data_IF_127340023965
#
_entry.id   IF_127340023965
#
_cell.length_a   1.000
_cell.length_b   1.000
_cell.length_c   1.000
_cell.angle_alpha   90.00
_cell.angle_beta   90.00
_cell.angle_gamma   90.00
#
_symmetry.space_group_name_H-M   'P 1'
#
loop_
_entity.id
_entity.type
_entity.pdbx_description
1 polymer ?
#
# COMPACT_ATOMS: atom_id res chain seq x y z
N UNK A 1 14.35 -5.46 12.16
CA UNK A 1 13.96 -5.21 10.22
C UNK A 1 13.33 -3.82 10.06
N UNK A 2 13.95 -2.94 9.50
CA UNK A 2 13.42 -1.46 9.38
C UNK A 2 12.82 -1.49 7.92
N UNK A 3 11.20 -1.64 7.98
CA UNK A 3 10.74 -1.43 6.37
C UNK A 3 11.38 0.09 5.71
N UNK A 4 12.32 0.07 4.59
CA UNK A 4 12.51 1.60 4.85
C UNK A 4 11.91 2.22 4.38
N UNK A 5 11.13 3.39 4.15
CA UNK A 5 10.65 4.19 3.24
C UNK A 5 11.50 4.76 2.29
N UNK A 6 11.08 4.85 0.90
CA UNK A 6 11.67 5.11 -0.31
C UNK A 6 11.08 6.16 -0.93
N UNK A 7 9.93 6.96 -0.56
CA UNK A 7 9.47 8.04 -1.01
C UNK A 7 8.60 7.90 -2.21
N UNK A 8 7.77 6.99 -2.42
CA UNK A 8 6.95 6.25 -3.30
C UNK A 8 5.95 7.19 -3.66
N UNK A 9 5.27 7.35 -2.80
CA UNK A 9 4.04 8.24 -2.46
C UNK A 9 4.30 9.47 -1.84
N UNK A 10 4.30 10.71 -2.52
CA UNK A 10 4.12 12.06 -2.10
C UNK A 10 3.39 12.50 -1.09
N UNK A 11 2.41 12.09 -0.77
CA UNK A 11 1.30 12.04 0.39
C UNK A 11 1.68 11.02 1.36
N UNK A 12 2.57 10.26 1.43
CA UNK A 12 2.82 9.40 2.42
C UNK A 12 4.70 9.73 2.97
N UNK A 13 4.86 10.52 3.59
CA UNK A 13 5.97 11.58 3.99
C UNK A 13 7.09 10.26 4.69
N UNK A 14 8.32 10.05 4.45
CA UNK A 14 9.02 9.15 5.46
C UNK A 14 8.89 9.33 7.21
N UNK A 15 8.42 10.41 7.78
CA UNK A 15 7.74 10.89 9.07
C UNK A 15 6.77 9.67 9.24
N UNK A 16 6.03 9.84 8.01
CA UNK A 16 4.86 8.37 9.32
C UNK A 16 5.40 7.50 8.69
N UNK A 17 4.92 6.78 10.35
CA UNK A 17 5.57 5.25 10.86
C UNK A 17 4.87 4.29 10.15
N UNK A 18 4.14 4.60 8.89
CA UNK A 18 3.80 3.46 8.51
C UNK A 18 4.19 3.13 6.64
N UNK A 19 5.01 4.42 6.91
CA UNK A 19 5.51 4.34 5.32
C UNK A 19 5.80 3.44 4.84
N UNK A 20 7.29 2.42 5.26
CA UNK A 20 7.75 1.28 4.76
C UNK A 20 7.07 0.53 4.72
N UNK A 21 5.89 0.13 5.47
CA UNK A 21 4.22 -0.74 5.54
C UNK A 21 4.22 -0.40 4.04
N UNK A 22 3.66 0.49 3.91
CA UNK A 22 2.56 0.95 2.75
C UNK A 22 3.38 0.38 1.51
N UNK A 23 5.23 1.35 1.36
CA UNK A 23 5.55 0.93 0.13
C UNK A 23 5.97 -0.67 0.05
N UNK A 24 5.82 -1.67 0.91
CA UNK A 24 6.09 -3.09 0.80
C UNK A 24 5.03 -3.56 0.28
N UNK A 25 4.05 -2.85 0.73
CA UNK A 25 2.88 -3.77 0.36
C UNK A 25 2.28 -3.08 -1.81
N UNK A 26 3.09 -2.18 -1.73
CA UNK A 26 3.04 -1.44 -3.32
C UNK A 26 4.22 -2.32 -4.15
N UNK A 27 5.09 -2.66 -3.62
CA UNK A 27 6.25 -3.25 -4.31
C UNK A 27 5.69 -4.74 -4.43
N UNK A 28 5.27 -5.37 -3.44
CA UNK A 28 4.65 -6.73 -3.74
C UNK A 28 2.83 -6.37 -4.65
N UNK A 29 2.89 -5.55 -5.23
CA UNK A 29 1.57 -5.54 -5.73
C UNK A 29 0.38 -5.80 -5.61
N UNK A 30 0.30 -5.65 -4.27
CA UNK A 30 -0.82 -6.07 -3.21
C UNK A 30 -1.85 -4.43 -3.43
N UNK A 31 -1.45 -3.00 -3.20
CA UNK A 31 -1.74 -1.95 -3.08
C UNK A 31 -1.28 -1.23 -4.34
N UNK A 32 -1.80 -0.30 -5.04
CA UNK A 32 -1.41 0.49 -6.00
C UNK A 32 -1.66 2.12 -5.65
N UNK A 33 -2.39 2.33 -4.20
CA UNK A 33 -3.06 4.24 -4.43
C UNK A 33 -3.68 4.32 -5.10
N UNK A 34 -4.37 5.79 -5.23
CA UNK A 34 -5.52 6.01 -5.38
C UNK A 34 -5.36 7.16 -7.05
N UNK A 35 -3.81 7.56 -6.77
CA UNK A 35 -3.78 8.04 -8.16
C UNK A 35 -2.09 7.82 -8.06
N UNK A 36 -1.20 8.59 -9.46
CA UNK A 36 0.05 8.55 -9.45
C UNK A 36 0.54 9.15 -8.55
N UNK A 37 1.77 8.27 -8.04
CA UNK A 37 2.53 8.75 -6.78
C UNK A 37 1.63 9.24 -5.44
N UNK A 38 0.03 8.54 -5.12
CA UNK A 38 -0.34 9.02 -4.15
C UNK A 38 -0.94 7.52 -3.39
N UNK A 39 -1.01 7.69 -2.15
CA UNK A 39 -1.71 6.57 -1.42
C UNK A 39 -3.09 6.65 -1.00
N UNK A 40 -3.18 8.54 -0.81
CA UNK A 40 -4.03 8.40 -0.16
C UNK A 40 -4.56 7.88 1.59
N UNK A 41 -3.82 8.06 2.49
CA UNK A 41 -4.06 7.71 3.80
C UNK A 41 -5.36 7.56 4.56
N UNK A 42 -5.82 8.46 4.10
CA UNK A 42 -7.11 9.11 4.95
C UNK A 42 -8.32 8.60 4.36
N UNK A 43 -8.21 7.43 3.00
CA UNK A 43 -9.07 6.94 1.94
C UNK A 43 -9.57 5.54 3.04
N UNK A 44 -11.06 5.38 3.27
CA UNK A 44 -11.72 4.24 3.68
C UNK A 44 -11.36 3.19 2.03
N UNK A 45 -10.88 2.32 3.35
CA UNK A 45 -10.75 0.68 1.95
C UNK A 45 -12.60 0.26 2.09
N UNK A 46 -12.71 0.00 1.04
CA UNK A 46 -13.91 -0.87 1.00
C UNK A 46 -13.75 -2.62 1.45
N UNK A 47 -14.94 -3.13 1.69
CA UNK A 47 -15.02 -4.86 1.49
C UNK A 47 -14.28 -5.09 0.58
N UNK A 48 -14.66 -5.07 -0.58
CA UNK A 48 -14.16 -5.72 -1.72
C UNK A 48 -12.96 -5.23 -2.93
N UNK A 49 -12.34 -3.85 -1.83
CA UNK A 49 -10.98 -3.64 -1.77
C UNK A 49 -10.20 -4.47 -1.50
N UNK A 50 -10.86 -4.63 0.22
CA UNK A 50 -9.48 -5.29 1.20
C UNK A 50 -9.86 -7.01 0.77
N UNK A 51 -10.52 -7.70 -0.07
CA UNK A 51 -10.79 -9.09 -0.44
C UNK A 51 -9.58 -8.74 -1.88
N UNK A 52 -9.59 -8.10 -2.73
CA UNK A 52 -8.81 -7.89 -3.43
C UNK A 52 -6.99 -7.92 -2.89
N UNK A 53 -6.72 -7.34 -1.81
CA UNK A 53 -5.85 -6.96 -1.14
C UNK A 53 -5.25 -8.63 -0.90
N UNK A 54 -6.39 -9.20 -0.20
CA UNK A 54 -5.98 -10.77 0.40
C UNK A 54 -5.75 -11.62 -0.91
N UNK A 55 -6.47 -11.70 -1.64
CA UNK A 55 -6.17 -12.46 -2.69
C UNK A 55 -4.78 -12.02 -3.53
N UNK A 56 -4.07 -10.87 -3.26
CA UNK A 56 -2.86 -10.09 -4.18
C UNK A 56 -1.52 -10.98 -2.79
N UNK A 57 -2.16 -10.47 -1.77
CA UNK A 57 -1.03 -11.30 -1.01
C UNK A 57 -0.63 -12.40 -0.48
N UNK A 58 -1.92 -13.31 -0.86
CA UNK A 58 -1.63 -14.62 -1.38
C UNK A 58 -1.51 -15.62 -2.20
N UNK A 59 -1.66 -14.83 -3.93
CA UNK A 59 -1.29 -15.01 -4.47
C UNK A 59 -2.34 -16.23 -5.03
N UNK A 60 -3.92 -15.77 -4.44
CA UNK A 60 -4.56 -17.26 -4.46
C UNK A 60 -4.84 -17.19 -6.12
N UNK A 61 -5.09 -18.39 -6.59
CA UNK A 61 -5.77 -18.67 -7.92
C UNK A 61 -6.87 -18.56 -7.77
N UNK A 62 -7.59 -17.50 -8.91
CA UNK A 62 -9.30 -17.45 -9.07
C UNK A 62 -9.87 -18.40 -9.95
#
# INVERSE_FOLDING_TARGET
MIISCTDIFNDVPPANPFCGYIEALYNAGVVNGCAPNMYCPALYVSREQMAKFIINVYNFEL
#
